data_IF_010684411489
#
_entry.id   IF_010684411489
#
_cell.length_a   1.000
_cell.length_b   1.000
_cell.length_c   1.000
_cell.angle_alpha   90.00
_cell.angle_beta   90.00
_cell.angle_gamma   90.00
#
_symmetry.space_group_name_H-M   'P 1'
#
loop_
_entity.id
_entity.type
_entity.pdbx_description
1 polymer ?
#
# COMPACT_ATOMS: atom_id res chain seq x y z
N UNK A 1 -9.52 2.86 3.50
CA UNK A 1 -9.94 1.85 2.80
C UNK A 1 -9.12 0.80 3.49
N UNK A 2 -10.26 -0.22 3.98
CA UNK A 2 -10.03 -1.54 4.04
C UNK A 2 -10.96 -2.89 3.13
N UNK A 3 -10.46 -4.33 3.45
CA UNK A 3 -11.29 -5.03 2.80
C UNK A 3 -12.58 -5.43 3.03
N UNK A 4 -12.98 -4.65 4.20
CA UNK A 4 -14.28 -4.12 4.59
C UNK A 4 -15.46 -3.40 3.77
N UNK A 5 -14.84 -2.55 3.16
CA UNK A 5 -15.43 -1.18 2.70
C UNK A 5 -16.12 -2.18 1.04
N UNK A 6 -15.53 -3.05 0.96
CA UNK A 6 -16.24 -3.62 -0.52
C UNK A 6 -17.64 -4.40 -0.32
N UNK A 7 -17.73 -5.13 0.69
CA UNK A 7 -18.82 -5.67 0.83
C UNK A 7 -20.09 -4.48 1.13
N UNK A 8 -19.38 -3.75 1.35
CA UNK A 8 -20.20 -2.03 1.41
C UNK A 8 -21.06 -1.70 -0.24
N UNK A 9 -20.14 -1.49 -1.20
CA UNK A 9 -20.56 -1.27 -2.33
C UNK A 9 -21.54 -1.58 -2.73
N UNK A 10 -22.10 -0.92 -3.17
CA UNK A 10 -23.96 -0.50 -4.19
C UNK A 10 -23.57 -0.40 -5.33
N UNK A 11 -22.98 -1.48 -6.08
CA UNK A 11 -22.25 -0.90 -7.98
C UNK A 11 -24.11 -1.02 -8.81
N UNK A 12 -24.51 -0.20 -9.40
CA UNK A 12 -25.69 -0.55 -10.08
C UNK A 12 -25.49 -1.62 -11.37
N UNK A 13 -24.08 -1.39 -11.99
CA UNK A 13 -23.35 -2.24 -13.23
C UNK A 13 -22.65 -3.07 -12.77
N UNK A 14 -22.57 -3.86 -12.21
CA UNK A 14 -20.80 -4.75 -12.21
C UNK A 14 -20.26 -5.18 -13.06
N UNK A 15 -20.84 -5.72 -14.26
CA UNK A 15 -20.27 -6.21 -15.54
C UNK A 15 -19.41 -4.98 -16.70
N UNK A 16 -19.63 -3.64 -16.16
CA UNK A 16 -19.11 -2.88 -16.62
C UNK A 16 -18.18 -1.67 -15.52
N UNK A 17 -17.66 -2.09 -14.75
CA UNK A 17 -16.62 -1.81 -13.31
C UNK A 17 -14.94 -1.60 -13.60
N UNK A 18 -14.45 -1.20 -13.32
CA UNK A 18 -12.94 -0.90 -13.60
C UNK A 18 -12.76 0.04 -12.08
N UNK A 19 -11.20 -0.58 -11.44
CA UNK A 19 -10.48 -0.07 -10.50
C UNK A 19 -9.46 1.09 -11.35
N UNK A 20 -9.00 1.56 -10.09
CA UNK A 20 -7.62 1.97 -10.08
C UNK A 20 -7.17 2.44 -8.29
N UNK A 21 -5.78 2.43 -8.40
CA UNK A 21 -5.13 2.65 -6.78
C UNK A 21 -4.15 3.82 -6.48
N UNK A 22 -4.11 4.23 -5.33
CA UNK A 22 -3.55 5.49 -5.49
C UNK A 22 -1.94 4.87 -5.50
N UNK A 23 -1.01 5.79 -5.93
CA UNK A 23 0.57 5.52 -6.48
C UNK A 23 1.09 5.15 -5.20
N UNK A 24 0.73 5.71 -3.99
CA UNK A 24 1.89 5.65 -3.15
C UNK A 24 0.82 5.07 -1.86
N UNK A 25 0.54 3.47 -2.00
CA UNK A 25 0.13 2.49 -1.42
C UNK A 25 0.67 1.39 -0.78
N UNK A 26 0.57 0.69 0.31
CA UNK A 26 1.09 -0.43 0.50
C UNK A 26 1.20 -1.36 -0.69
N UNK A 27 1.94 -1.81 -1.45
CA UNK A 27 2.01 -3.24 -2.02
C UNK A 27 1.03 -4.30 -1.98
N UNK A 28 1.30 -4.49 -0.21
CA UNK A 28 0.49 -6.00 0.06
C UNK A 28 -0.98 -5.92 0.34
N UNK A 29 -0.84 -4.63 1.26
CA UNK A 29 -2.42 -4.02 1.24
C UNK A 29 -3.28 -3.92 0.27
N UNK A 30 -2.73 -3.38 -0.88
CA UNK A 30 -3.15 -3.16 -1.90
C UNK A 30 -3.99 -4.30 -2.71
N UNK A 31 -2.99 -5.66 -3.16
CA UNK A 31 -3.38 -6.53 -3.17
C UNK A 31 -4.20 -7.51 -2.62
N UNK A 32 -4.28 -7.54 -0.94
CA UNK A 32 -5.43 -8.07 -0.32
C UNK A 32 -6.91 -7.24 -1.45
N UNK A 33 -6.85 -5.84 -1.23
CA UNK A 33 -8.18 -5.41 -1.73
C UNK A 33 -8.60 -5.48 -2.79
N UNK A 34 -7.30 -5.78 -3.89
CA UNK A 34 -7.62 -6.11 -5.44
C UNK A 34 -8.38 -7.30 -5.30
N UNK A 35 -7.41 -8.46 -4.67
CA UNK A 35 -8.07 -9.71 -4.21
C UNK A 35 -9.50 -9.70 -4.24
N UNK A 36 -9.64 -9.17 -3.03
CA UNK A 36 -11.78 -9.19 -2.67
C UNK A 36 -12.08 -8.38 -3.86
N UNK A 37 -11.72 -7.37 -4.58
CA UNK A 37 -12.27 -6.68 -5.25
C UNK A 37 -12.95 -7.71 -6.45
N UNK A 38 -11.74 -8.32 -7.17
CA UNK A 38 -12.07 -9.58 -8.01
C UNK A 38 -12.75 -10.83 -7.20
N UNK A 39 -13.03 -11.23 -6.12
CA UNK A 39 -13.67 -11.87 -5.81
C UNK A 39 -15.76 -11.53 -5.37
N UNK A 40 -16.02 -10.16 -5.18
CA UNK A 40 -16.90 -9.28 -5.02
C UNK A 40 -17.24 -9.31 -6.73
N UNK A 41 -16.42 -8.81 -7.72
CA UNK A 41 -17.12 -8.42 -9.00
C UNK A 41 -15.94 -8.87 -9.85
N UNK A 42 -16.72 -10.00 -10.48
CA UNK A 42 -15.65 -10.93 -11.21
C UNK A 42 -15.22 -10.49 -12.61
N UNK A 43 -16.29 -9.86 -12.95
CA UNK A 43 -16.03 -8.93 -14.70
C UNK A 43 -15.16 -7.62 -14.64
N UNK A 44 -14.54 -7.04 -13.18
CA UNK A 44 -14.09 -5.70 -12.87
C UNK A 44 -12.92 -5.63 -14.10
N UNK A 45 -12.46 -4.60 -14.47
CA UNK A 45 -11.39 -4.84 -14.87
C UNK A 45 -10.20 -3.62 -14.41
N UNK A 46 -9.00 -3.89 -14.32
CA UNK A 46 -8.18 -3.00 -13.69
C UNK A 46 -6.79 -2.65 -14.72
N UNK A 47 -5.99 -2.03 -13.99
CA UNK A 47 -4.52 -1.82 -14.87
C UNK A 47 -3.87 -2.96 -15.45
N UNK A 48 -3.28 -3.24 -16.32
CA UNK A 48 -2.35 -4.34 -16.52
C UNK A 48 -1.24 -4.48 -15.69
N UNK A 49 -0.87 -3.83 -14.98
CA UNK A 49 0.09 -3.68 -14.01
C UNK A 49 -0.51 -2.63 -12.63
N UNK A 50 -0.16 -2.84 -11.21
CA UNK A 50 -0.75 -2.29 -10.64
C UNK A 50 -0.46 -0.56 -10.95
N UNK A 51 -1.06 0.52 -10.15
CA UNK A 51 -1.29 1.85 -10.87
C UNK A 51 0.39 2.33 -9.18
N UNK A 52 0.81 1.34 -8.58
CA UNK A 52 1.45 1.66 -7.94
C UNK A 52 2.85 1.66 -8.65
N UNK A 53 3.74 3.30 -8.15
CA UNK A 53 5.00 3.86 -8.86
C UNK A 53 6.00 2.45 -8.69
N UNK A 54 6.79 2.70 -9.90
CA UNK A 54 8.01 1.92 -9.42
C UNK A 54 9.13 2.63 -8.36
N UNK A 55 8.76 3.92 -7.65
CA UNK A 55 9.40 4.74 -6.80
C UNK A 55 9.02 4.42 -5.02
N UNK A 56 7.84 3.74 -5.49
CA UNK A 56 7.39 3.72 -4.16
C UNK A 56 7.26 2.02 -3.72
N UNK A 57 7.48 1.54 -4.50
CA UNK A 57 8.15 -0.63 -5.10
C UNK A 57 9.64 -0.45 -3.87
N UNK A 58 10.66 0.34 -4.73
CA UNK A 58 11.77 -0.29 -4.67
C UNK A 58 11.87 0.12 -3.40
N UNK A 59 11.24 1.27 -2.62
CA UNK A 59 11.67 2.03 -1.59
C UNK A 59 11.13 1.22 0.06
N UNK A 60 9.94 0.53 -0.33
CA UNK A 60 9.40 -0.52 0.16
C UNK A 60 9.69 -1.27 0.26
N UNK A 61 10.53 -2.17 -0.78
CA UNK A 61 11.16 -3.10 -0.72
C UNK A 61 12.62 -3.05 -0.08
N UNK A 62 13.08 -2.13 -0.24
CA UNK A 62 14.75 -1.19 0.47
C UNK A 62 14.34 -1.35 1.65
N UNK A 63 13.42 -0.90 2.56
CA UNK A 63 12.92 -0.79 3.62
C UNK A 63 13.07 -1.51 4.48
N UNK A 64 12.12 -2.86 3.61
CA UNK A 64 12.17 -4.08 4.53
C UNK A 64 12.93 -5.24 4.79
N UNK A 65 14.58 -4.75 3.80
CA UNK A 65 15.43 -5.60 3.27
C UNK A 65 16.59 -4.52 4.62
N UNK A 66 16.45 -3.43 4.43
CA UNK A 66 17.41 -2.60 6.11
C UNK A 66 16.54 -2.91 7.16
N UNK A 67 15.30 -3.32 7.40
CA UNK A 67 14.75 -3.88 8.50
C UNK A 67 15.45 -4.72 9.52
N UNK A 68 15.36 -5.92 7.86
CA UNK A 68 16.33 -7.12 8.31
C UNK A 68 18.01 -6.79 9.01
N UNK A 69 18.35 -6.03 8.93
CA UNK A 69 19.59 -6.02 9.59
C UNK A 69 20.02 -4.38 10.48
N UNK A 70 19.01 -4.18 11.12
CA UNK A 70 18.94 -3.08 11.75
C UNK A 70 17.97 -3.11 13.05
N UNK A 71 18.21 -2.32 13.98
CA UNK A 71 17.51 -2.48 15.53
C UNK A 71 16.88 -1.83 15.47
N UNK A 72 16.82 -0.25 14.82
CA UNK A 72 15.94 0.82 14.49
C UNK A 72 15.73 1.19 13.24
N UNK A 73 14.91 1.64 12.45
CA UNK A 73 14.73 2.72 11.07
C UNK A 73 13.95 4.26 11.21
N UNK A 74 15.08 4.93 10.95
CA UNK A 74 14.12 6.28 10.67
C UNK A 74 14.24 7.00 9.63
N UNK A 75 12.67 6.80 9.42
CA UNK A 75 12.21 7.49 8.00
C UNK A 75 12.05 9.17 8.09
N UNK A 76 13.07 9.53 7.32
CA UNK A 76 13.10 11.31 7.11
C UNK A 76 11.71 11.57 6.03
N UNK A 77 10.62 12.07 6.80
CA UNK A 77 9.73 13.00 5.96
C UNK A 77 8.38 13.44 6.91
N UNK A 78 8.10 14.24 5.96
CA UNK A 78 6.89 14.54 6.86
C UNK A 78 5.26 13.89 7.34
N UNK A 79 5.02 14.14 8.45
CA UNK A 79 3.87 13.26 8.66
C UNK A 79 2.66 13.51 7.78
N UNK A 80 2.69 14.33 7.17
CA UNK A 80 1.65 14.27 6.07
C UNK A 80 1.99 13.44 4.58
N UNK A 81 3.21 12.67 4.15
CA UNK A 81 3.41 12.25 3.68
C UNK A 81 3.03 10.62 3.73
N UNK A 82 1.94 10.26 2.37
CA UNK A 82 1.53 9.19 2.17
C UNK A 82 2.84 8.13 2.22
N UNK A 83 3.63 8.28 1.34
CA UNK A 83 4.89 7.50 1.14
C UNK A 83 5.61 7.26 2.50
N UNK A 84 5.98 8.56 2.86
CA UNK A 84 7.32 8.39 4.08
C UNK A 84 6.23 7.26 5.34
N UNK A 85 5.05 7.55 5.83
CA UNK A 85 4.18 6.54 6.58
C UNK A 85 4.25 5.42 6.64
N UNK A 86 4.06 4.95 4.56
CA UNK A 86 4.24 3.39 4.07
C UNK A 86 5.77 2.97 4.94
N UNK A 87 6.51 3.48 4.38
CA UNK A 87 8.04 3.24 4.43
C UNK A 87 7.89 2.62 6.08
N UNK A 88 7.70 3.84 7.37
CA UNK A 88 7.42 3.99 8.66
C UNK A 88 6.96 2.64 8.84
N UNK A 89 5.31 2.39 8.61
CA UNK A 89 4.66 0.67 8.80
C UNK A 89 5.14 -0.09 8.27
N UNK A 90 6.11 -0.25 7.06
CA UNK A 90 6.40 -1.20 6.39
C UNK A 90 7.59 -1.62 7.36
N UNK A 91 8.87 -1.01 7.50
CA UNK A 91 9.86 -1.37 8.71
C UNK A 91 9.09 -1.90 9.99
N UNK A 92 7.89 -1.19 10.94
CA UNK A 92 7.58 -1.73 11.89
C UNK A 92 6.67 -2.77 11.75
N UNK A 93 5.94 -3.54 10.72
CA UNK A 93 5.71 -4.89 10.27
C UNK A 93 6.95 -5.72 10.07
N UNK A 94 8.21 -5.28 9.49
CA UNK A 94 8.95 -5.89 9.77
C UNK A 94 9.87 -6.90 11.19
N UNK A 95 8.85 -6.16 12.04
CA UNK A 95 9.31 -6.25 13.32
C UNK A 95 10.42 -5.15 14.05
N UNK A 96 10.57 -3.97 13.23
CA UNK A 96 11.78 -3.10 13.53
C UNK A 96 11.24 -2.02 14.04
N UNK A 97 11.20 -1.05 15.32
CA UNK A 97 11.04 -0.06 15.55
C UNK A 97 11.30 1.11 14.73
N UNK A 98 10.01 1.83 14.43
CA UNK A 98 10.63 2.84 12.97
C UNK A 98 9.81 3.72 13.03
N UNK A 99 10.39 5.14 13.34
CA UNK A 99 10.33 6.36 13.19
C UNK A 99 9.94 7.18 12.46
N UNK A 100 9.02 8.48 12.51
CA UNK A 100 9.03 9.26 11.51
C UNK A 100 9.73 10.37 11.65
N UNK A 101 10.73 10.95 11.16
CA UNK A 101 11.55 12.88 12.01
C UNK A 101 11.37 13.42 10.83
N UNK A 102 11.58 15.14 10.83
CA UNK A 102 11.21 16.01 9.88
C UNK A 102 13.22 16.24 10.03
N UNK A 103 13.76 15.86 10.94
CA UNK A 103 15.30 16.93 10.72
C UNK A 103 15.75 15.50 11.95
N UNK A 104 17.24 16.08 11.68
CA UNK A 104 17.89 15.83 12.89
C UNK A 104 17.92 16.29 13.63
#
# INVERSE_FOLDING_TARGET
ENVKDIALLSIKNPSNLCYSSQTTLSIDDTADIIEVLRQYFPEIEGPRKNDICYATQNRQDSVKDLAKLTDLVLVVGSPNSSNSNRLREKANYAGVNAYLINSA
#
